data_IF_582426061256
#
_entry.id   IF_582426061256
#
_cell.length_a   1.000
_cell.length_b   1.000
_cell.length_c   1.000
_cell.angle_alpha   90.00
_cell.angle_beta   90.00
_cell.angle_gamma   90.00
#
_symmetry.space_group_name_H-M   'P 1'
#
loop_
_entity.id
_entity.type
_entity.pdbx_description
1 polymer ?
#
# COMPACT_ATOMS: atom_id res chain seq x y z
N UNK A 1 -17.98 -34.02 -18.94
CA UNK A 1 -16.90 -33.31 -18.86
C UNK A 1 -17.15 -32.72 -18.04
N UNK A 2 -17.14 -32.67 -16.74
CA UNK A 2 -17.35 -31.53 -15.69
C UNK A 2 -16.55 -30.34 -15.90
N UNK A 3 -16.68 -28.95 -16.46
CA UNK A 3 -16.05 -27.62 -16.42
C UNK A 3 -15.80 -27.22 -14.61
N UNK A 4 -15.06 -27.58 -14.22
CA UNK A 4 -14.59 -26.85 -12.94
C UNK A 4 -14.08 -25.55 -13.14
N UNK A 5 -15.73 -24.97 -12.35
CA UNK A 5 -15.74 -23.49 -12.06
C UNK A 5 -14.36 -23.16 -11.16
N UNK A 6 -13.54 -22.48 -11.68
CA UNK A 6 -12.85 -21.75 -10.88
C UNK A 6 -13.67 -20.77 -10.02
N UNK A 7 -13.97 -21.06 -8.87
CA UNK A 7 -14.51 -20.58 -7.70
C UNK A 7 -13.16 -19.44 -7.85
N UNK A 8 -13.02 -18.44 -8.10
CA UNK A 8 -12.18 -16.97 -7.93
C UNK A 8 -12.11 -17.34 -6.47
N UNK A 9 -11.61 -17.68 -5.66
CA UNK A 9 -11.35 -17.57 -4.35
C UNK A 9 -10.59 -16.21 -4.08
N UNK A 10 -11.99 -14.55 -4.40
CA UNK A 10 -11.77 -13.74 -4.30
C UNK A 10 -10.80 -13.53 -2.58
N UNK A 11 -9.51 -13.17 -2.68
CA UNK A 11 -8.36 -13.52 -1.31
C UNK A 11 -8.80 -11.88 -0.77
N UNK A 12 -9.96 -12.64 0.37
CA UNK A 12 -10.74 -11.35 1.26
C UNK A 12 -9.30 -10.83 1.63
N UNK A 13 -9.53 -9.28 1.21
CA UNK A 13 -8.78 -8.10 1.78
C UNK A 13 -8.80 -8.05 3.42
N UNK A 14 -7.63 -8.66 3.92
CA UNK A 14 -8.18 -8.57 5.20
C UNK A 14 -7.97 -7.49 5.82
N UNK A 15 -8.85 -6.89 7.00
CA UNK A 15 -8.81 -5.66 7.37
C UNK A 15 -7.58 -4.92 8.06
N UNK A 16 -6.84 -5.43 8.41
CA UNK A 16 -5.09 -5.74 8.77
C UNK A 16 -4.49 -5.00 7.41
N UNK A 17 -4.34 -5.70 6.06
CA UNK A 17 -4.06 -4.72 4.74
C UNK A 17 -4.12 -3.60 4.56
N UNK A 18 -5.99 -3.37 4.52
CA UNK A 18 -6.38 -2.10 4.37
C UNK A 18 -5.81 -1.28 5.63
N UNK A 19 -6.05 -1.29 7.01
CA UNK A 19 -5.26 -0.68 7.93
C UNK A 19 -4.18 -0.09 7.44
N UNK A 20 -3.54 -0.97 7.02
CA UNK A 20 -1.83 -0.96 6.93
C UNK A 20 -2.36 -0.09 5.69
N UNK A 21 -2.62 -0.23 4.60
CA UNK A 21 -2.06 0.46 3.45
C UNK A 21 -2.61 2.01 3.72
N UNK A 22 -4.06 2.04 4.98
CA UNK A 22 -4.22 3.89 5.38
C UNK A 22 -3.00 4.59 6.12
N UNK A 23 -2.66 3.90 6.98
CA UNK A 23 -1.27 4.36 7.93
C UNK A 23 -0.49 4.38 6.90
N UNK A 24 0.21 3.63 6.14
CA UNK A 24 1.23 4.18 5.10
C UNK A 24 1.15 5.60 3.61
N UNK A 25 -0.62 5.72 3.82
CA UNK A 25 -1.10 6.56 3.34
C UNK A 25 -0.61 7.77 3.51
N UNK A 26 -1.11 7.60 4.93
CA UNK A 26 -0.99 8.96 6.27
C UNK A 26 0.45 9.40 6.55
N UNK A 27 1.10 8.74 6.42
CA UNK A 27 2.75 8.61 6.69
C UNK A 27 3.20 9.14 5.59
N UNK A 28 2.85 8.75 4.11
CA UNK A 28 3.42 9.40 3.31
C UNK A 28 3.00 10.44 2.81
N UNK A 29 1.66 11.18 3.12
CA UNK A 29 1.03 12.76 2.93
C UNK A 29 1.85 13.33 3.89
N UNK A 30 2.13 12.80 5.31
CA UNK A 30 2.85 13.61 6.29
C UNK A 30 4.43 13.92 6.04
N UNK A 31 4.94 12.97 5.72
CA UNK A 31 6.56 13.23 4.69
C UNK A 31 6.43 13.98 3.83
N UNK A 32 5.40 13.62 2.61
CA UNK A 32 5.47 14.70 1.28
C UNK A 32 5.17 16.22 1.88
N UNK A 33 4.57 16.90 2.71
CA UNK A 33 4.04 17.87 3.75
C UNK A 33 5.13 18.05 4.36
N UNK A 34 6.03 17.40 5.11
CA UNK A 34 7.42 17.97 5.35
C UNK A 34 8.44 18.17 4.56
N UNK A 35 8.42 17.58 3.61
CA UNK A 35 9.43 17.28 2.40
C UNK A 35 9.03 18.91 1.60
N UNK A 36 8.07 19.48 1.23
CA UNK A 36 7.68 20.68 0.78
C UNK A 36 7.78 21.46 1.53
N UNK A 37 7.41 21.81 2.88
CA UNK A 37 6.89 23.00 3.73
C UNK A 37 8.68 22.98 4.41
N UNK A 38 9.59 21.74 4.98
CA UNK A 38 10.71 22.14 5.19
C UNK A 38 11.73 21.88 4.56
N UNK A 39 11.69 21.36 3.67
CA UNK A 39 12.64 21.44 2.24
C UNK A 39 13.56 20.22 2.46
N UNK A 40 13.16 19.20 3.72
CA UNK A 40 13.89 18.28 4.14
C UNK A 40 14.25 17.06 3.28
N UNK A 41 15.21 17.12 2.35
CA UNK A 41 15.17 16.18 1.47
C UNK A 41 14.93 14.56 1.63
N UNK A 42 15.75 14.46 3.32
CA UNK A 42 15.13 12.76 3.41
C UNK A 42 13.97 12.59 3.83
N UNK A 43 12.95 13.64 3.89
CA UNK A 43 11.36 13.14 3.52
C UNK A 43 10.89 12.51 2.93
N UNK A 44 11.47 12.97 1.40
CA UNK A 44 11.12 12.11 0.23
C UNK A 44 11.50 10.75 -0.01
N UNK A 45 12.92 9.99 0.86
CA UNK A 45 13.08 8.75 1.07
C UNK A 45 11.60 7.93 1.92
N UNK A 46 11.35 8.99 3.10
CA UNK A 46 10.05 8.09 3.93
C UNK A 46 8.60 7.96 3.02
N UNK A 47 8.39 8.76 2.06
CA UNK A 47 7.55 8.67 0.39
C UNK A 47 7.89 7.79 0.35
N UNK A 48 8.73 7.94 -0.33
CA UNK A 48 9.53 6.38 -1.49
C UNK A 48 8.88 4.83 -0.90
N UNK A 49 9.41 5.12 0.38
CA UNK A 49 9.28 4.11 1.49
C UNK A 49 8.11 3.59 1.36
N UNK A 50 6.85 4.52 1.41
CA UNK A 50 5.31 4.27 1.99
C UNK A 50 4.58 4.11 0.85
N UNK A 51 5.06 4.56 -0.62
CA UNK A 51 4.55 3.82 -1.63
C UNK A 51 4.87 2.80 -2.36
N UNK A 52 6.19 2.09 -1.93
CA UNK A 52 6.59 0.92 -2.34
C UNK A 52 6.13 0.24 -1.63
N UNK A 53 5.96 -0.30 -0.05
CA UNK A 53 5.16 -0.88 1.06
C UNK A 53 3.92 -0.90 0.48
N UNK A 54 3.08 -0.12 0.28
CA UNK A 54 1.26 -0.25 -0.38
C UNK A 54 1.32 -1.17 -1.10
N UNK A 55 2.58 -0.86 -2.41
CA UNK A 55 2.74 -1.98 -3.50
C UNK A 55 2.66 -3.09 -3.30
N UNK A 56 3.58 -3.61 -2.02
CA UNK A 56 4.07 -4.85 -1.98
C UNK A 56 2.54 -5.27 -1.13
N UNK A 57 1.87 -4.70 -0.58
CA UNK A 57 0.78 -5.10 0.52
C UNK A 57 -0.08 -5.41 -1.14
N UNK A 58 -0.34 -4.46 -1.95
CA UNK A 58 -1.42 -4.55 -3.27
C UNK A 58 -0.77 -5.43 -3.99
N UNK A 59 0.44 -6.02 -4.63
CA UNK A 59 0.59 -6.41 -5.25
C UNK A 59 0.36 -8.44 -4.49
N UNK A 60 1.06 -8.38 -3.35
CA UNK A 60 0.67 -9.66 -2.64
C UNK A 60 -1.11 -9.91 -2.34
N UNK A 61 -1.87 -9.02 -2.91
CA UNK A 61 -3.50 -9.52 -3.20
C UNK A 61 -3.91 -9.68 -4.51
N UNK A 62 -3.03 -9.29 -5.61
CA UNK A 62 -3.34 -9.72 -7.01
C UNK A 62 -2.58 -10.84 -7.05
N UNK A 63 -2.00 -11.26 -6.75
CA UNK A 63 -1.32 -12.52 -6.92
C UNK A 63 -2.01 -13.95 -5.88
#
# INVERSE_FOLDING_TARGET
MKKAGRKEKKKKLTIASIVGIVIGSTLMALGLYHALVHGRPGAYFVVFLGAVFNGVIVWSYRS
#
